data_IF_243771949555
#
_entry.id   IF_243771949555
#
_cell.length_a   1.000
_cell.length_b   1.000
_cell.length_c   1.000
_cell.angle_alpha   90.00
_cell.angle_beta   90.00
_cell.angle_gamma   90.00
#
_symmetry.space_group_name_H-M   'P 1'
#
loop_
_entity.id
_entity.type
_entity.pdbx_description
1 polymer ?
#
# COMPACT_ATOMS: atom_id res chain seq x y z
N UNK A 1 20.13 -34.03 2.07
CA UNK A 1 20.21 -32.76 1.07
C UNK A 1 20.61 -31.32 1.43
N UNK A 2 21.44 -30.77 1.88
CA UNK A 2 21.88 -29.70 2.27
C UNK A 2 23.27 -28.96 1.71
N UNK A 3 23.51 -27.88 1.86
CA UNK A 3 24.28 -26.79 1.63
C UNK A 3 24.84 -27.07 0.10
N UNK A 4 23.88 -25.71 -0.88
CA UNK A 4 24.43 -25.30 -1.70
C UNK A 4 24.26 -23.67 -1.84
N UNK A 5 24.78 -23.29 -1.19
CA UNK A 5 24.92 -21.80 -0.90
C UNK A 5 26.09 -21.41 0.19
N UNK A 6 27.41 -20.87 -0.58
CA UNK A 6 28.17 -20.37 -0.33
C UNK A 6 29.52 -19.96 -0.90
N UNK A 7 29.42 -19.40 -1.92
CA UNK A 7 31.07 -19.60 -3.00
C UNK A 7 30.79 -18.48 -4.22
N UNK A 8 30.39 -17.08 -2.95
CA UNK A 8 31.32 -15.48 -3.85
C UNK A 8 30.90 -14.64 -2.51
N UNK A 9 32.27 -15.00 -1.89
CA UNK A 9 32.52 -14.30 -0.41
C UNK A 9 34.10 -13.74 -0.06
N UNK A 10 34.66 -14.05 -1.44
CA UNK A 10 35.87 -14.25 -0.73
C UNK A 10 37.46 -13.34 -1.44
N UNK A 11 36.86 -12.73 -2.34
CA UNK A 11 37.59 -11.63 -2.82
C UNK A 11 37.40 -10.10 -2.59
N UNK A 12 37.09 -9.75 -1.30
CA UNK A 12 37.67 -8.56 -0.50
C UNK A 12 38.15 -8.56 0.36
N UNK A 13 39.17 -9.17 0.30
CA UNK A 13 40.13 -9.11 1.62
C UNK A 13 40.43 -7.45 2.02
N UNK A 14 40.48 -7.45 2.88
CA UNK A 14 41.21 -5.71 3.00
C UNK A 14 42.86 -6.01 3.19
N UNK A 15 43.14 -5.43 1.86
CA UNK A 15 44.28 -4.84 1.98
C UNK A 15 44.48 -4.23 2.91
N UNK A 16 45.59 -5.03 4.13
CA UNK A 16 45.64 -4.21 5.52
C UNK A 16 46.86 -2.91 4.92
N UNK A 17 46.54 -1.73 4.91
CA UNK A 17 47.27 -0.67 4.25
C UNK A 17 48.79 -0.61 5.42
N UNK A 18 49.82 -1.28 4.37
CA UNK A 18 50.86 -0.89 4.86
C UNK A 18 51.28 0.69 4.72
N UNK A 19 51.39 0.88 5.63
CA UNK A 19 51.70 2.47 6.21
C UNK A 19 53.12 3.11 4.85
N UNK A 20 52.21 3.60 4.32
CA UNK A 20 52.93 4.64 3.11
C UNK A 20 52.19 5.57 2.50
N UNK A 21 52.55 6.84 2.02
CA UNK A 21 51.82 8.00 1.11
C UNK A 21 50.84 7.35 0.65
N UNK A 22 49.56 7.31 0.71
CA UNK A 22 48.49 7.17 -0.15
C UNK A 22 48.61 7.38 -2.06
N UNK A 23 49.06 6.73 -2.99
CA UNK A 23 49.41 7.54 -4.24
C UNK A 23 48.21 8.21 -4.66
N UNK A 24 48.46 9.27 -5.88
CA UNK A 24 47.44 9.15 -7.05
C UNK A 24 46.33 8.74 -7.01
N UNK A 25 45.28 8.71 -6.96
CA UNK A 25 44.30 7.61 -6.98
C UNK A 25 43.93 5.96 -6.51
N UNK A 26 44.53 6.07 -5.41
CA UNK A 26 44.15 4.51 -4.87
C UNK A 26 43.14 4.68 -4.13
N UNK A 27 42.48 5.27 -4.09
CA UNK A 27 40.85 5.09 -3.35
C UNK A 27 39.79 5.85 -4.82
N UNK A 28 40.27 5.12 -5.96
CA UNK A 28 39.57 5.72 -6.88
C UNK A 28 38.26 5.35 -7.56
N UNK A 29 38.38 3.61 -6.79
CA UNK A 29 37.24 2.98 -6.50
C UNK A 29 36.05 2.92 -5.75
N UNK A 30 36.53 3.73 -4.43
CA UNK A 30 36.00 3.82 -3.33
C UNK A 30 35.62 4.82 -3.52
N UNK A 31 35.55 5.89 -4.14
CA UNK A 31 35.23 7.31 -4.82
C UNK A 31 34.02 7.50 -5.58
N UNK A 32 34.40 6.67 -6.80
CA UNK A 32 33.32 5.96 -7.68
C UNK A 32 31.93 5.79 -7.06
N UNK A 33 32.20 4.44 -5.83
CA UNK A 33 31.53 3.64 -5.40
C UNK A 33 30.55 5.24 -4.31
N UNK A 34 31.42 5.99 -3.95
CA UNK A 34 30.57 7.27 -3.01
C UNK A 34 29.82 8.40 -3.95
N UNK A 35 30.56 8.66 -5.11
CA UNK A 35 29.30 9.56 -5.90
C UNK A 35 28.42 8.94 -6.50
N UNK A 36 28.52 7.27 -6.62
CA UNK A 36 27.13 7.00 -7.17
C UNK A 36 26.17 6.83 -5.94
N UNK A 37 26.68 6.62 -4.59
CA UNK A 37 25.62 6.48 -3.69
C UNK A 37 25.02 8.00 -3.48
N UNK A 38 26.43 9.00 -3.17
CA UNK A 38 25.20 10.77 -3.45
C UNK A 38 24.41 10.82 -4.14
N UNK A 39 24.68 9.93 -5.60
CA UNK A 39 23.78 10.83 -6.84
C UNK A 39 22.48 10.05 -6.69
N UNK A 40 22.70 8.76 -6.40
CA UNK A 40 21.63 8.58 -5.77
C UNK A 40 20.60 8.89 -4.86
N UNK A 41 20.83 9.63 -3.46
CA UNK A 41 20.86 10.24 -2.80
C UNK A 41 20.00 11.28 -2.67
N UNK A 42 20.77 12.25 -3.44
CA UNK A 42 20.08 13.68 -4.25
C UNK A 42 19.32 13.42 -5.46
N UNK A 43 18.86 12.59 -5.74
CA UNK A 43 17.30 12.55 -6.91
C UNK A 43 16.28 12.11 -5.61
N UNK A 44 15.08 13.11 -6.24
CA UNK A 44 13.73 12.71 -5.70
C UNK A 44 13.15 11.42 -5.59
N UNK A 45 13.23 10.78 -4.73
CA UNK A 45 12.77 8.87 -4.95
C UNK A 45 10.86 8.61 -5.65
N UNK A 46 10.73 8.80 -6.21
CA UNK A 46 9.83 8.66 -7.10
C UNK A 46 9.18 7.43 -6.13
N UNK A 47 7.89 7.30 -5.39
CA UNK A 47 7.49 6.00 -4.76
C UNK A 47 6.14 5.99 -5.92
N UNK A 48 5.71 4.43 -6.04
CA UNK A 48 4.90 4.03 -6.63
C UNK A 48 3.51 4.28 -5.57
N UNK A 49 1.99 5.12 -6.34
CA UNK A 49 1.33 5.55 -6.04
C UNK A 49 0.64 4.32 -5.87
N UNK A 50 -0.22 3.90 -5.26
CA UNK A 50 -1.29 2.54 -5.59
C UNK A 50 -2.72 3.59 -5.30
N UNK A 51 -3.42 3.75 -6.50
CA UNK A 51 -4.58 4.62 -6.59
C UNK A 51 -5.66 3.88 -5.12
N UNK A 52 -6.44 4.57 -4.61
CA UNK A 52 -7.43 4.26 -3.97
C UNK A 52 -8.61 3.51 -4.45
N UNK A 53 -9.13 1.93 -4.40
CA UNK A 53 -9.93 1.56 -4.85
C UNK A 53 -11.42 2.56 -4.42
N UNK A 54 -11.78 2.88 -5.37
CA UNK A 54 -13.39 3.67 -5.09
C UNK A 54 -14.61 2.24 -4.70
N UNK A 55 -14.56 2.24 -3.55
CA UNK A 55 -15.11 1.52 -2.68
C UNK A 55 -16.72 1.92 -2.76
N UNK A 56 -16.61 3.38 -2.97
CA UNK A 56 -18.02 3.81 -3.11
C UNK A 56 -18.96 3.37 -4.38
N UNK A 57 -18.24 3.10 -5.19
CA UNK A 57 -18.73 2.55 -6.46
C UNK A 57 -18.55 1.24 -6.50
N UNK A 58 -18.00 0.45 -5.99
CA UNK A 58 -18.29 -1.01 -5.51
C UNK A 58 -19.51 -1.03 -4.95
N UNK A 59 -19.63 -0.60 -3.70
CA UNK A 59 -20.89 -0.72 -2.87
C UNK A 59 -22.19 -0.61 -3.53
N UNK A 60 -22.02 0.34 -4.54
CA UNK A 60 -23.36 1.04 -5.30
C UNK A 60 -23.68 -0.26 -6.67
N UNK A 61 -22.74 -0.73 -7.31
CA UNK A 61 -22.90 -2.15 -8.05
C UNK A 61 -23.56 -2.65 -6.79
N UNK A 62 -23.07 -3.57 -5.64
CA UNK A 62 -23.55 -4.28 -5.41
C UNK A 62 -24.96 -4.28 -4.62
N UNK A 63 -25.17 -2.94 -4.04
CA UNK A 63 -26.53 -2.41 -3.86
C UNK A 63 -27.53 -2.70 -4.39
N UNK A 64 -27.04 -1.58 -6.10
CA UNK A 64 -28.26 -1.63 -6.92
C UNK A 64 -28.17 -3.41 -7.76
N UNK A 65 -27.51 -4.15 -7.25
CA UNK A 65 -27.38 -6.19 -7.92
C UNK A 65 -28.10 -6.30 -6.71
N UNK A 66 -28.63 -5.58 -5.34
CA UNK A 66 -29.13 -6.97 -4.32
C UNK A 66 -30.69 -5.96 -4.31
N UNK A 67 -30.96 -4.50 -4.77
CA UNK A 67 -32.27 -3.68 -4.94
C UNK A 67 -32.88 -4.46 -6.36
N UNK A 68 -32.45 -4.80 -7.36
CA UNK A 68 -32.80 -5.44 -8.55
C UNK A 68 -33.11 -6.86 -8.74
N UNK A 69 -32.39 -7.68 -7.33
CA UNK A 69 -33.21 -9.16 -7.03
C UNK A 69 -34.57 -9.60 -6.89
N UNK A 70 -34.88 -10.73 -7.11
CA UNK A 70 -35.92 -10.89 -6.83
C UNK A 70 -36.75 -10.47 -5.11
N UNK A 71 -37.92 -10.40 -5.16
CA UNK A 71 -38.01 -10.16 -3.65
C UNK A 71 -38.14 -11.04 -2.88
N UNK A 72 -38.26 -12.25 -3.53
CA UNK A 72 -38.05 -13.29 -2.67
C UNK A 72 -36.63 -13.83 -1.88
N UNK A 73 -35.32 -13.18 -2.97
CA UNK A 73 -34.22 -13.24 -2.71
C UNK A 73 -34.15 -12.38 -1.39
N UNK A 74 -34.57 -11.14 -1.60
CA UNK A 74 -34.33 -10.12 -0.71
C UNK A 74 -34.55 -10.45 0.77
N UNK A 75 -35.86 -10.90 0.75
CA UNK A 75 -37.08 -10.93 1.70
C UNK A 75 -36.16 -12.03 2.97
N UNK A 76 -34.99 -12.87 2.23
CA UNK A 76 -33.83 -13.67 3.36
C UNK A 76 -33.31 -13.05 4.01
N UNK A 77 -32.48 -11.98 3.36
CA UNK A 77 -31.69 -10.75 4.44
C UNK A 77 -32.28 -10.38 5.53
N UNK A 78 -33.39 -10.26 5.68
CA UNK A 78 -34.13 -9.40 6.68
C UNK A 78 -34.83 -10.75 8.04
N UNK A 79 -34.92 -10.51 9.13
CA UNK A 79 -35.67 -10.84 10.24
C UNK A 79 -36.52 -10.77 10.33
N UNK A 80 -37.64 -9.79 9.62
CA UNK A 80 -38.90 -9.58 10.15
C UNK A 80 -39.24 -9.22 8.53
N UNK A 81 -40.80 -9.11 7.97
CA UNK A 81 -41.26 -8.52 6.51
C UNK A 81 -41.18 -6.82 6.63
N UNK A 82 -40.87 -6.09 7.50
CA UNK A 82 -40.89 -4.87 7.84
C UNK A 82 -39.10 -3.99 6.99
N UNK A 83 -38.65 -5.54 6.89
CA UNK A 83 -36.70 -5.18 6.19
C UNK A 83 -36.58 -4.51 7.17
N UNK A 84 -36.45 -4.20 8.32
CA UNK A 84 -35.68 -3.32 9.66
C UNK A 84 -34.34 -3.58 9.53
N UNK A 85 -34.13 -4.93 10.22
CA UNK A 85 -33.37 -5.75 10.88
C UNK A 85 -32.91 -6.48 9.68
N UNK A 86 -31.18 -6.64 9.60
CA UNK A 86 -30.65 -7.63 8.81
C UNK A 86 -30.19 -9.04 9.00
N UNK A 87 -30.17 -10.04 8.52
CA UNK A 87 -29.77 -11.32 9.11
C UNK A 87 -28.45 -11.34 9.58
N UNK A 88 -28.34 -11.58 10.78
CA UNK A 88 -26.71 -11.96 11.00
C UNK A 88 -25.73 -13.16 10.47
N UNK A 89 -26.19 -13.77 9.85
CA UNK A 89 -25.67 -15.22 9.06
C UNK A 89 -26.24 -15.35 8.29
N UNK A 90 -25.57 -16.06 7.14
CA UNK A 90 -26.54 -17.49 5.65
C UNK A 90 -27.36 -18.03 6.00
N UNK A 91 -26.32 -18.69 7.00
CA UNK A 91 -27.62 -19.89 7.54
C UNK A 91 -29.04 -19.40 8.43
N UNK A 92 -28.96 -18.28 8.96
CA UNK A 92 -29.99 -17.66 9.40
C UNK A 92 -30.77 -16.87 8.43
N UNK A 93 -30.25 -16.66 6.92
CA UNK A 93 -31.20 -15.90 5.96
C UNK A 93 -31.24 -17.55 5.24
N UNK A 94 -31.04 -18.87 5.93
CA UNK A 94 -32.20 -19.99 4.91
C UNK A 94 -30.86 -20.41 3.49
N UNK A 95 -29.45 -19.69 3.64
CA UNK A 95 -28.89 -19.83 2.29
C UNK A 95 -27.57 -21.16 2.82
N UNK A 96 -27.97 -21.92 1.64
CA UNK A 96 -26.80 -22.86 1.53
C UNK A 96 -26.27 -23.56 0.54
N UNK A 97 -25.16 -23.43 0.25
CA UNK A 97 -24.74 -23.58 -1.19
C UNK A 97 -24.89 -23.17 -2.71
N UNK A 98 -24.95 -21.73 -2.11
CA UNK A 98 -25.45 -20.86 -3.12
C UNK A 98 -24.30 -19.96 -3.50
N UNK A 99 -22.62 -20.11 -2.71
CA UNK A 99 -21.96 -19.59 -2.59
C UNK A 99 -21.61 -18.41 -1.45
N UNK A 100 -22.56 -18.71 -0.61
CA UNK A 100 -22.34 -18.00 0.87
C UNK A 100 -21.45 -17.98 1.68
N UNK A 101 -20.39 -18.91 1.77
CA UNK A 101 -18.71 -18.86 2.29
C UNK A 101 -18.23 -17.39 1.48
N UNK A 102 -18.61 -17.39 0.45
CA UNK A 102 -17.73 -16.19 -0.36
C UNK A 102 -18.81 -14.72 -0.28
N UNK A 103 -19.68 -14.77 -1.14
CA UNK A 103 -20.60 -14.06 -1.05
C UNK A 103 -21.01 -12.81 -0.10
N UNK A 104 -21.56 -13.95 1.21
CA UNK A 104 -22.10 -13.29 2.13
C UNK A 104 -21.67 -11.96 2.73
N UNK A 105 -21.04 -11.73 2.93
CA UNK A 105 -20.89 -10.39 3.60
C UNK A 105 -21.03 -9.17 2.80
N UNK A 106 -20.76 -9.25 1.48
CA UNK A 106 -21.43 -7.75 0.17
C UNK A 106 -22.69 -8.19 0.38
N UNK A 107 -23.27 -9.15 0.17
CA UNK A 107 -24.57 -9.38 0.37
C UNK A 107 -25.64 -8.39 1.69
N UNK A 108 -24.73 -8.91 2.66
CA UNK A 108 -25.13 -8.21 3.85
C UNK A 108 -24.99 -7.08 4.15
N UNK A 109 -23.97 -6.27 3.59
CA UNK A 109 -23.39 -5.11 3.30
C UNK A 109 -24.95 -4.39 2.24
N UNK A 110 -25.16 -5.03 1.33
CA UNK A 110 -26.28 -4.01 0.49
C UNK A 110 -27.36 -4.21 0.87
N UNK A 111 -28.15 -5.73 1.44
CA UNK A 111 -29.03 -5.37 2.60
C UNK A 111 -29.31 -4.29 3.39
N UNK A 112 -28.07 -4.15 4.37
CA UNK A 112 -28.36 -3.03 4.93
C UNK A 112 -27.94 -1.38 4.65
N UNK A 113 -27.63 -1.63 3.39
CA UNK A 113 -27.54 -0.41 3.06
C UNK A 113 -28.66 0.27 2.74
N UNK A 114 -29.30 -0.64 1.78
CA UNK A 114 -30.94 -0.92 1.33
C UNK A 114 -32.17 -0.89 2.08
N UNK A 115 -32.20 -1.26 3.64
CA UNK A 115 -32.95 -1.76 4.27
C UNK A 115 -33.65 -0.78 4.66
N UNK A 116 -35.15 -0.91 5.17
CA UNK A 116 -36.24 -0.04 5.24
C UNK A 116 -35.83 1.08 6.18
N UNK A 117 -35.94 2.43 6.06
CA UNK A 117 -35.53 3.75 6.95
C UNK A 117 -34.02 4.13 6.71
N UNK A 118 -34.01 3.31 5.26
CA UNK A 118 -31.76 3.69 5.10
C UNK A 118 -32.33 5.58 4.03
N UNK A 119 -31.91 6.27 4.32
CA UNK A 119 -31.73 7.32 3.48
C UNK A 119 -30.58 6.87 2.32
N UNK A 120 -30.65 5.50 1.49
CA UNK A 120 -30.00 5.52 0.37
C UNK A 120 -30.68 6.07 -0.66
N UNK A 121 -30.22 7.62 -1.03
CA UNK A 121 -31.29 8.51 -2.06
C UNK A 121 -30.46 7.62 -3.31
N UNK A 122 -29.11 7.45 -3.60
CA UNK A 122 -28.68 7.50 -4.42
C UNK A 122 -29.35 6.06 -5.47
N UNK A 123 -29.43 4.93 -4.55
CA UNK A 123 -30.10 3.95 -4.90
C UNK A 123 -31.66 3.76 -5.86
N UNK A 124 -32.08 4.71 -4.77
CA UNK A 124 -33.44 5.31 -4.80
C UNK A 124 -33.96 5.91 -6.26
N UNK A 125 -32.87 6.80 -6.09
CA UNK A 125 -33.08 7.47 -7.42
C UNK A 125 -32.99 6.90 -8.62
N UNK A 126 -32.23 5.44 -8.69
CA UNK A 126 -31.78 4.72 -9.94
C UNK A 126 -32.82 3.89 -10.43
N UNK A 127 -33.44 3.94 -9.10
CA UNK A 127 -34.50 2.52 -9.81
C UNK A 127 -36.14 3.49 -9.50
N UNK A 128 -36.04 4.48 -9.55
CA UNK A 128 -37.47 5.57 -9.55
C UNK A 128 -37.10 6.11 -11.10
N UNK A 129 -38.49 5.84 -11.92
CA UNK A 129 -39.59 4.92 -11.37
C UNK A 129 -39.21 3.81 -11.47
N UNK A 130 -40.33 3.07 -10.82
CA UNK A 130 -39.89 1.66 -10.57
C UNK A 130 -40.19 0.95 -12.01
N UNK A 131 -38.83 -0.08 -12.27
CA UNK A 131 -38.85 -0.63 -13.15
C UNK A 131 -40.21 -1.77 -13.56
N UNK A 132 -40.53 -2.10 -14.75
CA UNK A 132 -41.65 -2.89 -15.53
C UNK A 132 -40.69 -3.94 -14.92
N UNK A 133 -41.78 -5.53 -14.36
CA UNK A 133 -41.24 -7.03 -14.62
C UNK A 133 -40.13 -7.35 -15.00
N UNK A 134 -40.36 -7.36 -16.53
CA UNK A 134 -39.44 -7.85 -17.38
C UNK A 134 -37.83 -6.91 -17.46
N UNK A 135 -38.15 -5.57 -17.39
CA UNK A 135 -36.89 -4.81 -17.13
C UNK A 135 -36.03 -4.66 -16.39
N UNK A 136 -36.35 -5.19 -14.78
CA UNK A 136 -36.47 -5.56 -13.13
C UNK A 136 -35.25 -6.88 -13.85
N UNK A 137 -35.86 -7.92 -14.52
CA UNK A 137 -35.44 -9.38 -14.60
C UNK A 137 -34.31 -9.23 -15.73
N UNK A 138 -34.55 -8.38 -16.76
CA UNK A 138 -33.26 -8.02 -17.95
C UNK A 138 -31.85 -6.93 -17.01
N UNK A 139 -32.19 -6.72 -16.59
CA UNK A 139 -31.62 -5.36 -15.50
C UNK A 139 -30.85 -6.38 -14.73
N UNK A 140 -30.88 -6.99 -13.78
CA UNK A 140 -30.91 -7.94 -12.24
C UNK A 140 -29.82 -8.65 -13.53
N UNK A 141 -30.33 -9.76 -14.48
CA UNK A 141 -28.98 -10.24 -15.17
C UNK A 141 -28.21 -9.44 -15.40
N UNK A 142 -28.10 -8.61 -16.09
CA UNK A 142 -26.76 -7.82 -16.72
C UNK A 142 -25.70 -7.52 -15.15
N UNK A 143 -26.69 -6.81 -14.10
CA UNK A 143 -25.78 -6.38 -13.26
C UNK A 143 -25.22 -7.49 -12.10
N UNK A 144 -25.93 -8.59 -12.36
CA UNK A 144 -24.99 -9.75 -11.61
C UNK A 144 -23.70 -10.06 -12.32
N UNK A 145 -23.05 -9.95 -13.61
CA UNK A 145 -22.27 -10.36 -14.20
C UNK A 145 -21.55 -8.55 -13.94
N UNK A 146 -21.39 -7.54 -13.92
CA UNK A 146 -20.67 -6.57 -13.53
C UNK A 146 -20.86 -6.62 -11.77
N UNK A 147 -21.46 -6.89 -11.30
CA UNK A 147 -21.20 -7.15 -9.97
C UNK A 147 -20.30 -8.29 -9.59
N UNK A 148 -20.27 -9.64 -10.19
CA UNK A 148 -19.09 -10.25 -10.14
C UNK A 148 -17.84 -9.90 -10.29
N UNK A 149 -17.82 -8.98 -11.92
CA UNK A 149 -16.22 -8.45 -12.55
C UNK A 149 -16.01 -7.53 -11.22
N UNK A 150 -16.69 -6.41 -10.63
CA UNK A 150 -16.08 -5.86 -9.40
C UNK A 150 -15.40 -6.30 -8.33
N UNK A 151 -16.07 -7.49 -8.37
CA UNK A 151 -15.73 -8.53 -6.89
C UNK A 151 -14.43 -9.19 -7.00
N UNK A 152 -14.35 -9.47 -8.63
CA UNK A 152 -12.97 -10.14 -8.98
C UNK A 152 -11.57 -8.87 -9.02
N UNK A 153 -12.14 -7.90 -9.38
CA UNK A 153 -11.02 -6.90 -9.70
C UNK A 153 -11.09 -6.16 -8.06
N UNK A 154 -11.99 -6.50 -7.48
CA UNK A 154 -11.51 -6.18 -5.65
C UNK A 154 -10.93 -6.94 -4.73
N UNK A 155 -10.88 -8.48 -5.72
CA UNK A 155 -9.85 -9.21 -5.05
C UNK A 155 -8.65 -9.17 -5.32
N UNK A 156 -8.31 -8.81 -6.68
CA UNK A 156 -7.01 -8.26 -7.61
C UNK A 156 -6.35 -7.62 -7.17
N UNK A 157 -7.22 -6.28 -7.15
CA UNK A 157 -7.01 -5.22 -6.14
C UNK A 157 -5.03 -5.00 -5.38
N UNK A 158 -4.06 -4.39 -5.94
CA UNK A 158 -3.35 -4.67 -4.77
C UNK A 158 -3.39 -3.83 -3.72
N UNK A 159 -3.56 -4.60 -2.24
CA UNK A 159 -3.31 -3.94 -1.06
C UNK A 159 -2.39 -3.53 -1.31
N UNK A 160 -1.76 -1.96 -1.16
CA UNK A 160 -0.97 -1.53 -0.59
C UNK A 160 -0.31 -1.99 1.38
N UNK A 161 1.02 -3.28 1.26
CA UNK A 161 1.36 -3.35 2.44
C UNK A 161 1.56 -2.03 3.29
N UNK A 162 1.32 -2.62 4.51
CA UNK A 162 1.27 -1.33 5.66
C UNK A 162 2.50 -0.24 5.43
N UNK A 163 4.02 -1.52 5.46
CA UNK A 163 5.16 -0.62 5.12
C UNK A 163 5.32 0.15 3.82
N UNK A 164 4.45 0.04 2.95
CA UNK A 164 4.69 0.96 1.20
C UNK A 164 3.98 1.76 1.80
N UNK A 165 2.70 2.04 2.30
CA UNK A 165 1.65 3.08 2.90
C UNK A 165 2.38 4.13 3.50
N UNK A 166 3.33 3.92 4.04
CA UNK A 166 4.20 4.70 4.96
C UNK A 166 4.87 6.16 4.09
N UNK A 167 5.59 5.11 2.42
CA UNK A 167 5.98 5.89 1.65
C UNK A 167 5.44 6.97 0.79
N UNK A 168 3.96 6.88 0.83
CA UNK A 168 2.99 7.13 -0.43
C UNK A 168 2.73 8.66 0.18
N UNK A 169 2.40 8.86 1.44
CA UNK A 169 2.59 9.91 2.03
C UNK A 169 3.66 11.19 2.80
N UNK A 170 4.71 10.29 2.44
CA UNK A 170 6.21 11.03 2.98
C UNK A 170 7.06 10.59 2.24
N UNK A 171 7.84 11.02 1.04
CA UNK A 171 8.73 10.88 0.86
C UNK A 171 10.25 10.14 1.65
N UNK A 172 10.68 9.57 1.30
CA UNK A 172 12.11 8.59 1.82
C UNK A 172 13.08 9.35 1.51
N UNK A 173 12.93 10.76 0.28
CA UNK A 173 13.79 11.26 0.36
C UNK A 173 15.39 12.33 0.91
N UNK A 174 14.46 12.84 2.00
CA UNK A 174 14.70 13.04 2.93
C UNK A 174 15.73 12.75 4.05
N UNK A 175 15.32 11.13 4.85
CA UNK A 175 15.93 10.11 5.19
C UNK A 175 17.24 9.70 4.47
N UNK A 176 17.14 9.36 2.96
CA UNK A 176 17.98 8.90 2.30
C UNK A 176 19.42 10.03 2.50
N UNK A 177 18.90 11.32 1.91
CA UNK A 177 19.74 12.64 1.95
C UNK A 177 20.42 12.36 3.44
N UNK A 178 19.53 12.16 4.12
CA UNK A 178 20.17 12.36 5.45
C UNK A 178 20.89 11.70 5.77
N UNK A 179 20.80 10.18 5.47
CA UNK A 179 22.10 9.27 5.63
C UNK A 179 23.15 9.36 4.69
N UNK A 180 22.93 9.70 3.50
CA UNK A 180 24.40 10.27 2.83
C UNK A 180 25.02 11.36 3.62
N UNK A 181 24.20 12.46 3.54
CA UNK A 181 25.08 14.08 4.09
C UNK A 181 24.95 14.41 5.29
N UNK A 182 24.22 13.88 5.97
CA UNK A 182 24.10 14.02 7.49
C UNK A 182 22.90 15.26 7.79
N UNK A 183 22.24 15.61 6.80
CA UNK A 183 21.39 16.66 6.37
C UNK A 183 20.35 16.08 5.67
N UNK A 184 19.26 16.36 5.98
CA UNK A 184 17.91 15.79 5.00
C UNK A 184 17.20 16.64 3.84
N UNK A 185 17.17 17.24 3.02
CA UNK A 185 16.51 18.09 1.71
C UNK A 185 17.57 19.19 1.82
N UNK A 186 18.22 19.06 1.74
CA UNK A 186 19.86 20.22 1.38
C UNK A 186 20.35 20.18 0.20
N UNK A 187 20.64 20.78 -0.59
CA UNK A 187 21.58 20.36 -2.12
C UNK A 187 22.89 19.95 -1.57
N UNK A 188 23.38 19.34 -2.43
CA UNK A 188 24.72 18.94 -1.93
C UNK A 188 25.79 20.21 -1.58
N UNK A 189 26.05 20.62 -2.22
CA UNK A 189 26.49 22.04 -2.68
C UNK A 189 26.58 22.52 -1.95
N UNK A 190 25.37 22.78 -0.30
CA UNK A 190 25.36 23.92 0.80
C UNK A 190 25.76 23.17 2.04
N UNK A 191 26.28 21.27 2.10
CA UNK A 191 26.87 20.76 3.23
C UNK A 191 27.43 21.30 4.03
N UNK A 192 27.20 21.90 5.09
CA UNK A 192 28.58 22.36 5.80
C UNK A 192 29.29 21.06 6.67
N UNK A 193 30.58 21.35 6.81
CA UNK A 193 31.52 20.27 6.87
C UNK A 193 31.35 19.65 8.48
N UNK A 194 30.03 20.20 9.46
CA UNK A 194 29.81 19.07 10.68
C UNK A 194 28.66 18.56 10.28
N UNK A 195 28.22 18.88 9.15
CA UNK A 195 26.41 18.16 9.01
C UNK A 195 27.08 16.36 8.78
N UNK A 196 28.08 16.12 8.38
CA UNK A 196 28.21 14.18 8.21
C UNK A 196 28.71 13.49 9.21
N UNK A 197 29.04 14.65 10.22
CA UNK A 197 29.55 14.05 11.86
C UNK A 197 28.53 14.21 12.40
N UNK A 198 28.54 13.11 13.44
CA UNK A 198 27.84 13.40 14.90
C UNK A 198 27.47 14.96 15.83
N UNK A 199 28.74 15.15 15.42
CA UNK A 199 29.47 16.69 16.37
C UNK A 199 30.29 17.33 15.58
N UNK A 200 30.34 18.59 16.06
CA UNK A 200 31.49 19.68 15.30
C UNK A 200 32.93 18.70 15.57
N UNK A 201 33.16 19.17 14.67
CA UNK A 201 34.84 18.45 13.40
C UNK A 201 35.46 19.14 14.94
N UNK A 202 36.32 18.20 15.37
CA UNK A 202 37.34 18.68 16.32
C UNK A 202 38.29 17.63 16.72
N UNK A 203 39.53 17.78 16.49
CA UNK A 203 40.95 17.19 16.73
C UNK A 203 41.39 16.49 15.18
N UNK A 204 42.50 15.43 15.25
CA UNK A 204 42.90 14.96 14.04
C UNK A 204 42.47 14.00 13.60
N UNK A 205 42.42 14.01 12.16
CA UNK A 205 41.71 12.97 11.28
C UNK A 205 41.61 11.94 11.73
N UNK A 206 42.48 11.05 12.66
CA UNK A 206 42.53 9.69 12.67
C UNK A 206 40.99 9.42 13.56
N UNK A 207 40.99 10.42 14.10
CA UNK A 207 40.10 10.54 15.29
C UNK A 207 38.54 10.59 14.95
N UNK A 208 38.63 11.46 14.18
CA UNK A 208 37.33 12.12 13.59
C UNK A 208 37.20 10.74 12.15
N UNK A 209 37.86 10.41 11.29
CA UNK A 209 37.38 9.19 10.09
C UNK A 209 37.34 7.97 10.78
N UNK A 210 36.46 7.87 12.40
CA UNK A 210 36.27 6.98 12.76
C UNK A 210 35.13 6.67 13.25
N UNK A 211 33.98 5.79 12.47
CA UNK A 211 32.46 5.54 12.94
C UNK A 211 32.73 5.10 14.02
N UNK A 212 31.57 6.11 15.35
CA UNK A 212 31.61 5.76 16.44
C UNK A 212 30.33 6.21 16.95
N UNK A 213 29.72 4.86 18.01
CA UNK A 213 28.67 5.38 18.45
C UNK A 213 28.24 6.95 19.79
N UNK A 214 29.36 7.01 19.61
CA UNK A 214 29.26 8.88 20.63
C UNK A 214 30.90 9.11 20.66
N UNK A 215 31.04 10.79 20.39
CA UNK A 215 31.84 11.21 20.39
C UNK A 215 32.10 12.25 18.74
N UNK A 216 33.12 12.83 18.47
CA UNK A 216 33.00 12.94 16.65
C UNK A 216 33.31 11.57 15.70
N UNK A 217 32.71 11.36 15.23
CA UNK A 217 32.70 10.58 13.99
C UNK A 217 31.51 10.61 12.64
N UNK A 218 31.64 9.96 11.64
CA UNK A 218 30.72 9.73 10.76
C UNK A 218 29.93 9.50 10.88
N UNK A 219 28.62 10.02 10.89
CA UNK A 219 27.10 9.60 11.23
C UNK A 219 26.26 8.80 9.81
#
# INVERSE_FOLDING_TARGET
>A
MQRLALALLLIIGPKLATSGNMGYGENRAEHAALCAFIRIASRAVEVPTVESLNQSAYNYIQELNFTLSPDEWQAKFYKEADRKTVQETAIAAGLKDVGEAEFWNDWKAAAAAVRHGSDNQQIKKTVTPELTKTKKQLAAVKLAAIALEAREILKRYPKANAEAAKYQTISPTATITAAALGEGNTNPGNIDVNKPFSATVTGARQNVCTVKKSGVGPQ
#
